data_IF_041549106503
#
_entry.id   IF_041549106503
#
_cell.length_a   1.000
_cell.length_b   1.000
_cell.length_c   1.000
_cell.angle_alpha   90.00
_cell.angle_beta   90.00
_cell.angle_gamma   90.00
#
_symmetry.space_group_name_H-M   'P 1'
#
loop_
_entity.id
_entity.type
_entity.pdbx_description
1 polymer ?
#
# COMPACT_ATOMS: atom_id res chain seq x y z
N UNK A 1 -5.89 -5.70 28.65
CA UNK A 1 -6.38 -4.52 27.56
C UNK A 1 -5.40 -4.43 26.51
N UNK A 2 -4.50 -5.01 25.97
CA UNK A 2 -3.91 -5.34 24.65
C UNK A 2 -5.18 -5.89 23.71
N UNK A 3 -5.80 -7.06 23.93
CA UNK A 3 -6.68 -8.17 23.27
C UNK A 3 -7.67 -6.81 23.01
N UNK A 4 -8.36 -6.47 24.06
CA UNK A 4 -9.69 -5.57 23.84
C UNK A 4 -9.29 -4.13 22.52
N UNK A 5 -8.04 -3.48 22.54
CA UNK A 5 -7.60 -3.04 21.68
C UNK A 5 -7.81 -3.44 20.15
N UNK A 6 -7.29 -4.95 19.93
CA UNK A 6 -6.85 -5.59 18.40
C UNK A 6 -8.42 -5.93 18.22
N UNK A 7 -9.69 -6.23 19.11
CA UNK A 7 -10.97 -6.88 18.83
C UNK A 7 -11.58 -5.16 18.35
N UNK A 8 -11.20 -4.39 19.24
CA UNK A 8 -11.54 -2.90 18.28
C UNK A 8 -11.36 -2.73 16.84
N UNK A 9 -9.79 -3.03 16.77
CA UNK A 9 -9.37 -2.93 15.62
C UNK A 9 -9.98 -3.94 14.33
N UNK A 10 -10.46 -4.81 14.79
CA UNK A 10 -11.43 -5.84 13.81
C UNK A 10 -12.64 -5.55 13.74
N UNK A 11 -13.38 -4.52 14.97
CA UNK A 11 -14.41 -4.10 14.44
C UNK A 11 -14.45 -3.00 13.42
N UNK A 12 -13.44 -1.93 13.45
CA UNK A 12 -13.34 -1.20 12.65
C UNK A 12 -13.11 -1.75 11.43
N UNK A 13 -12.12 -2.64 11.15
CA UNK A 13 -12.28 -3.10 9.67
C UNK A 13 -13.81 -3.88 9.19
N UNK A 14 -14.38 -4.47 9.85
CA UNK A 14 -16.11 -5.27 9.65
C UNK A 14 -16.60 -3.59 9.58
N UNK A 15 -16.55 -3.08 10.00
CA UNK A 15 -17.85 -1.40 9.60
C UNK A 15 -17.26 -1.07 8.20
N UNK A 16 -15.65 -1.12 8.14
CA UNK A 16 -15.23 -0.57 6.51
C UNK A 16 -15.21 -1.34 5.48
N UNK A 17 -15.06 -2.60 5.95
CA UNK A 17 -15.60 -3.68 5.09
C UNK A 17 -17.09 -3.55 4.72
N UNK A 18 -18.06 -3.41 5.55
CA UNK A 18 -19.42 -2.75 5.42
C UNK A 18 -19.92 -1.75 4.52
N UNK A 19 -19.11 -0.97 4.62
CA UNK A 19 -19.52 0.74 3.82
C UNK A 19 -18.79 0.21 2.41
N UNK A 20 -18.00 -0.32 2.43
CA UNK A 20 -17.79 -1.09 1.05
C UNK A 20 -18.26 -1.58 0.76
N UNK A 21 -19.17 -2.20 0.81
CA UNK A 21 -20.36 -3.25 0.54
C UNK A 21 -21.54 -2.36 0.30
N UNK A 22 -21.87 -1.58 0.99
CA UNK A 22 -22.93 -0.51 0.54
C UNK A 22 -23.25 0.01 -0.67
N UNK A 23 -21.59 0.62 -1.10
CA UNK A 23 -21.03 1.09 -2.65
C UNK A 23 -21.42 0.09 -3.81
N UNK A 24 -20.67 -0.87 -2.95
CA UNK A 24 -20.40 -2.24 -3.98
C UNK A 24 -21.04 -3.68 -3.86
N UNK A 25 -22.44 -3.43 -3.50
CA UNK A 25 -23.24 -4.91 -3.13
C UNK A 25 -23.37 -6.07 -4.49
N UNK A 26 -22.38 -6.11 -5.51
CA UNK A 26 -22.07 -7.61 -6.00
C UNK A 26 -20.96 -8.10 -5.73
N UNK A 27 -19.87 -7.44 -4.98
CA UNK A 27 -18.84 -8.34 -3.85
C UNK A 27 -18.98 -8.34 -2.57
N UNK A 28 -20.20 -7.80 -2.01
CA UNK A 28 -20.30 -8.16 -0.31
C UNK A 28 -20.00 -9.67 0.19
N UNK A 29 -20.42 -10.44 -0.50
CA UNK A 29 -20.04 -11.89 -0.41
C UNK A 29 -19.06 -12.22 -0.12
N UNK A 30 -18.49 -12.05 -1.12
CA UNK A 30 -16.80 -12.14 -1.43
C UNK A 30 -15.78 -11.31 -0.44
N UNK A 31 -16.27 -10.25 0.01
CA UNK A 31 -15.43 -9.46 1.04
C UNK A 31 -15.51 -10.23 2.62
N UNK A 32 -17.07 -10.37 2.81
CA UNK A 32 -17.88 -10.72 4.14
C UNK A 32 -16.64 -12.49 4.45
N UNK A 33 -16.57 -12.96 3.45
CA UNK A 33 -15.95 -14.59 3.31
C UNK A 33 -15.02 -14.57 3.14
N UNK A 34 -14.23 -13.27 2.26
CA UNK A 34 -12.41 -12.94 2.56
C UNK A 34 -11.94 -12.10 3.88
N UNK A 35 -13.17 -11.73 5.04
CA UNK A 35 -12.62 -10.85 6.07
C UNK A 35 -13.15 -12.37 7.27
N UNK A 36 -13.98 -13.44 6.99
CA UNK A 36 -14.05 -14.12 8.18
C UNK A 36 -13.29 -14.98 8.57
N UNK A 37 -12.81 -15.66 6.97
CA UNK A 37 -11.55 -16.68 7.00
C UNK A 37 -10.44 -15.77 7.33
N UNK A 38 -9.91 -14.64 6.97
CA UNK A 38 -8.78 -13.94 7.77
C UNK A 38 -8.70 -13.88 9.13
N UNK A 39 -9.74 -13.33 9.41
CA UNK A 39 -10.32 -12.70 11.44
C UNK A 39 -10.19 -14.35 12.21
N UNK A 40 -10.43 -15.87 11.52
CA UNK A 40 -10.30 -16.99 11.67
C UNK A 40 -8.76 -17.35 12.02
N UNK A 41 -8.36 -17.20 10.59
CA UNK A 41 -6.60 -17.60 10.93
C UNK A 41 -6.00 -16.87 11.85
N UNK A 42 -6.57 -15.50 11.95
CA UNK A 42 -5.69 -14.68 13.14
C UNK A 42 -5.84 -14.98 14.12
N UNK A 43 -7.36 -15.08 15.05
CA UNK A 43 -7.40 -15.84 15.90
C UNK A 43 -6.81 -16.61 16.13
N UNK A 44 -6.72 -17.66 15.50
CA UNK A 44 -6.28 -19.43 15.84
C UNK A 44 -4.87 -18.79 15.64
N UNK A 45 -3.96 -17.84 14.84
CA UNK A 45 -2.69 -18.11 15.13
C UNK A 45 -2.45 -17.32 16.16
N UNK A 46 -3.34 -16.41 17.00
CA UNK A 46 -2.99 -15.22 17.87
C UNK A 46 -3.36 -15.98 19.35
N UNK A 47 -3.94 -17.49 19.28
CA UNK A 47 -4.04 -17.61 20.83
C UNK A 47 -3.84 -19.32 20.69
N UNK A 48 -3.73 -19.76 19.44
CA UNK A 48 -3.56 -21.40 19.36
C UNK A 48 -2.64 -22.17 19.02
N UNK A 49 -2.10 -21.40 18.03
CA UNK A 49 -0.61 -22.35 16.97
C UNK A 49 -0.07 -21.05 16.79
N UNK A 50 1.26 -21.30 16.12
CA UNK A 50 2.24 -20.35 15.41
C UNK A 50 2.16 -20.59 13.97
N UNK A 51 1.62 -19.42 13.52
CA UNK A 51 1.17 -19.78 11.65
C UNK A 51 2.61 -19.82 11.00
N UNK A 52 3.16 -20.46 9.75
CA UNK A 52 4.23 -20.46 8.88
C UNK A 52 4.56 -18.50 8.84
N UNK A 53 6.04 -18.27 9.03
CA UNK A 53 6.33 -16.94 8.36
C UNK A 53 6.00 -16.26 9.59
N UNK A 54 5.64 -16.53 10.77
CA UNK A 54 5.26 -15.71 12.34
C UNK A 54 6.30 -15.63 12.80
N UNK A 55 7.46 -16.00 12.86
CA UNK A 55 8.54 -16.03 13.91
C UNK A 55 9.84 -15.46 13.19
N UNK A 56 10.33 -15.06 12.37
CA UNK A 56 11.26 -14.41 11.37
C UNK A 56 11.27 -12.30 10.99
N UNK A 57 10.67 -11.88 10.50
CA UNK A 57 10.51 -10.97 10.07
C UNK A 57 9.01 -10.05 10.41
N UNK A 58 8.27 -11.05 10.72
CA UNK A 58 7.12 -10.29 11.47
C UNK A 58 7.25 -10.28 12.83
N UNK A 59 8.40 -10.98 13.57
CA UNK A 59 8.97 -11.02 14.65
C UNK A 59 9.76 -9.48 15.18
N UNK A 60 10.52 -9.52 14.17
CA UNK A 60 11.28 -8.22 14.20
C UNK A 60 10.85 -6.99 13.99
N UNK A 61 9.64 -6.81 12.85
CA UNK A 61 9.06 -5.83 12.68
C UNK A 61 8.12 -5.33 14.05
N UNK A 62 7.58 -6.09 14.62
CA UNK A 62 6.98 -6.03 16.11
C UNK A 62 7.94 -5.50 16.95
N UNK A 63 9.00 -6.32 17.00
CA UNK A 63 10.04 -5.79 18.51
C UNK A 63 10.66 -4.57 18.16
N UNK A 64 10.83 -4.25 16.95
CA UNK A 64 11.35 -2.73 16.32
C UNK A 64 9.98 -1.60 16.75
N UNK A 65 9.11 -2.34 15.84
CA UNK A 65 7.85 -1.42 16.62
C UNK A 65 7.32 -0.94 18.07
N UNK A 66 7.73 -1.77 18.97
CA UNK A 66 7.86 -2.21 20.70
C UNK A 66 8.37 -1.13 20.99
N UNK A 67 10.07 -1.29 20.81
CA UNK A 67 10.99 -0.36 21.01
C UNK A 67 10.98 1.06 20.77
N UNK A 68 10.48 1.54 19.26
CA UNK A 68 9.72 3.14 19.18
C UNK A 68 8.97 3.16 19.99
N UNK A 69 7.92 2.12 19.72
CA UNK A 69 6.64 2.69 20.46
C UNK A 69 6.45 2.81 22.36
N UNK A 70 7.29 2.72 22.59
CA UNK A 70 7.43 3.21 24.53
C UNK A 70 7.43 4.56 24.49
N UNK A 71 8.19 5.52 23.60
CA UNK A 71 8.43 6.81 23.49
C UNK A 71 6.91 7.47 23.28
N UNK A 72 7.31 8.82 23.47
CA UNK A 72 6.30 9.21 23.33
C UNK A 72 5.59 9.65 22.01
N UNK A 73 4.70 9.91 21.54
CA UNK A 73 3.83 10.30 19.77
C UNK A 73 5.28 11.23 19.23
N UNK A 74 5.10 12.43 19.77
CA UNK A 74 6.45 13.17 18.95
C UNK A 74 7.46 12.73 18.61
N UNK A 75 8.20 12.01 19.46
CA UNK A 75 9.64 11.42 19.76
C UNK A 75 9.65 10.21 18.27
N UNK A 76 8.17 9.33 18.41
CA UNK A 76 8.11 8.26 17.64
C UNK A 76 8.09 8.58 15.70
N UNK A 77 7.03 10.15 15.59
CA UNK A 77 7.48 10.17 14.67
C UNK A 77 8.68 11.34 14.04
N UNK A 78 9.56 11.17 14.72
CA UNK A 78 11.25 11.74 14.48
C UNK A 78 12.03 10.66 14.31
N UNK A 79 11.76 9.35 14.54
CA UNK A 79 12.03 8.72 13.84
C UNK A 79 12.25 7.69 12.30
N UNK A 80 11.04 8.68 11.96
CA UNK A 80 11.20 8.18 10.79
C UNK A 80 12.39 8.64 9.87
N UNK A 81 12.65 7.78 9.02
CA UNK A 81 13.77 8.27 8.46
C UNK A 81 13.96 7.80 6.80
N UNK A 82 12.48 7.87 6.56
CA UNK A 82 11.66 7.85 4.54
C UNK A 82 11.51 6.04 4.60
N UNK A 83 11.52 6.21 3.42
CA UNK A 83 11.44 4.65 2.42
C UNK A 83 12.52 4.00 3.61
N UNK A 84 12.28 2.87 4.07
CA UNK A 84 13.16 2.26 4.84
C UNK A 84 12.31 0.47 5.19
N UNK A 85 13.35 -0.93 5.16
CA UNK A 85 12.58 -2.27 5.38
C UNK A 85 11.77 -1.65 6.93
N UNK A 86 12.01 -0.62 7.83
CA UNK A 86 11.70 -0.68 8.90
C UNK A 86 10.14 0.22 8.89
N UNK A 87 10.04 0.77 7.79
CA UNK A 87 8.62 1.45 7.55
C UNK A 87 7.16 1.35 8.33
N UNK A 88 7.45 -0.34 8.41
CA UNK A 88 5.79 -1.23 8.59
C UNK A 88 6.50 -0.94 10.27
N UNK A 89 6.81 -1.18 10.69
CA UNK A 89 7.56 -0.70 12.31
C UNK A 89 7.33 0.26 13.03
N UNK A 90 7.64 1.61 12.10
CA UNK A 90 7.09 2.88 12.30
C UNK A 90 5.99 3.22 12.47
N UNK A 91 4.89 2.76 11.54
CA UNK A 91 3.66 2.71 11.26
C UNK A 91 3.04 2.20 12.39
N UNK A 92 3.51 0.74 12.81
CA UNK A 92 3.39 0.19 14.13
C UNK A 92 3.35 0.76 15.60
N UNK A 93 4.75 1.38 15.65
CA UNK A 93 5.01 2.47 16.87
C UNK A 93 4.19 3.68 17.13
N UNK A 94 4.13 4.00 15.93
CA UNK A 94 2.75 5.62 16.36
C UNK A 94 1.33 4.63 17.10
N UNK A 95 1.37 3.56 16.55
CA UNK A 95 -0.18 3.02 17.19
C UNK A 95 -0.18 2.71 18.68
N UNK A 96 1.31 2.39 18.46
CA UNK A 96 1.62 1.42 20.25
C UNK A 96 2.38 2.81 21.22
N UNK A 97 2.55 3.97 20.39
CA UNK A 97 2.48 5.48 21.53
C UNK A 97 1.41 5.69 22.04
N UNK A 98 0.57 5.41 21.06
CA UNK A 98 -0.80 6.12 21.34
C UNK A 98 -1.97 5.53 22.27
N UNK A 99 -1.57 4.11 21.76
CA UNK A 99 -2.86 3.20 22.86
C UNK A 99 -2.17 1.83 23.20
N UNK A 100 -0.96 1.87 23.41
CA UNK A 100 -0.24 0.93 24.08
C UNK A 100 0.07 -0.52 22.98
N UNK A 101 0.82 -1.50 23.93
CA UNK A 101 1.44 -2.61 22.90
C UNK A 101 0.17 -3.60 22.70
N UNK A 102 -0.32 -4.01 21.34
CA UNK A 102 -1.27 -4.93 21.16
C UNK A 102 -0.91 -5.68 19.47
N UNK A 103 -0.41 -6.60 19.84
CA UNK A 103 -0.14 -7.04 18.44
C UNK A 103 -1.21 -6.97 17.58
N UNK A 104 -2.62 -7.94 18.29
CA UNK A 104 -3.67 -7.96 17.51
C UNK A 104 -4.08 -6.95 16.62
N UNK A 105 -4.06 -5.83 17.61
CA UNK A 105 -4.43 -4.41 16.96
C UNK A 105 -3.25 -3.83 15.40
N UNK A 106 -2.11 -4.38 15.47
CA UNK A 106 -1.23 -4.06 14.60
C UNK A 106 -1.74 -5.26 13.43
N UNK A 107 -1.95 -6.10 13.78
CA UNK A 107 -2.63 -7.09 12.66
C UNK A 107 -3.75 -7.02 12.01
N UNK A 108 -4.73 -6.54 12.83
CA UNK A 108 -5.87 -5.50 11.89
C UNK A 108 -5.73 -4.86 11.03
N UNK A 109 -4.66 -3.70 11.17
CA UNK A 109 -4.31 -2.94 9.77
C UNK A 109 -3.89 -3.98 8.59
N UNK A 110 -2.78 -5.19 8.90
CA UNK A 110 -2.26 -5.84 7.98
C UNK A 110 -3.95 -6.41 7.17
N UNK A 111 -4.91 -6.88 7.95
CA UNK A 111 -6.30 -7.20 7.72
C UNK A 111 -6.96 -6.33 6.57
N UNK A 112 -7.27 -4.97 7.21
CA UNK A 112 -7.87 -3.87 6.49
C UNK A 112 -7.28 -3.66 5.03
N UNK A 113 -5.37 -4.04 4.80
CA UNK A 113 -5.33 -3.82 3.91
C UNK A 113 -5.39 -5.24 3.13
N UNK A 114 -5.43 -6.23 3.39
CA UNK A 114 -5.19 -7.15 2.91
C UNK A 114 -7.01 -7.48 2.50
N UNK A 115 -8.56 -7.31 2.88
CA UNK A 115 -9.55 -7.07 2.61
C UNK A 115 -9.36 -5.54 1.42
N UNK A 116 -9.17 -4.98 1.49
CA UNK A 116 -8.72 -3.69 0.65
C UNK A 116 -8.02 -4.51 -0.72
N UNK A 117 -7.16 -5.39 -0.54
CA UNK A 117 -6.64 -6.27 -1.76
C UNK A 117 -6.91 -6.82 -2.49
N UNK A 118 -8.59 -7.75 -2.06
CA UNK A 118 -9.50 -8.45 -2.57
C UNK A 118 -10.37 -7.65 -3.81
N UNK A 119 -11.02 -6.08 -2.40
CA UNK A 119 -11.90 -5.67 -3.21
C UNK A 119 -11.09 -5.03 -4.70
N UNK A 120 -9.57 -4.59 -4.45
CA UNK A 120 -8.98 -3.81 -6.05
C UNK A 120 -8.30 -4.52 -6.50
N UNK A 121 -8.76 -5.93 -6.58
CA UNK A 121 -8.33 -7.03 -7.48
C UNK A 121 -9.55 -7.57 -8.50
N UNK A 122 -10.44 -7.20 -7.43
CA UNK A 122 -12.08 -7.47 -8.57
C UNK A 122 -12.21 -6.02 -9.19
N UNK A 123 -12.04 -4.75 -8.60
CA UNK A 123 -12.15 -3.76 -9.14
C UNK A 123 -11.39 -3.58 -10.31
N UNK A 124 -10.02 -4.02 -10.20
CA UNK A 124 -9.11 -4.45 -11.31
C UNK A 124 -9.58 -5.31 -12.85
N UNK A 125 -10.20 -6.34 -12.22
CA UNK A 125 -10.74 -7.36 -13.19
C UNK A 125 -11.74 -6.74 -13.51
N UNK A 126 -12.84 -6.40 -12.82
CA UNK A 126 -14.07 -5.63 -13.74
C UNK A 126 -13.76 -4.25 -14.43
N UNK A 127 -12.90 -3.53 -14.41
CA UNK A 127 -12.38 -2.39 -14.90
C UNK A 127 -11.79 -3.32 -16.32
N UNK A 128 -10.78 -4.46 -16.12
CA UNK A 128 -10.13 -4.89 -17.16
C UNK A 128 -11.09 -5.53 -18.60
N UNK A 129 -11.89 -6.39 -17.99
CA UNK A 129 -13.06 -7.60 -18.53
C UNK A 129 -14.64 -6.80 -18.37
N UNK A 130 -14.92 -8.21 -17.01
CA UNK A 130 -16.57 -7.96 -16.96
C UNK A 130 -17.17 -8.32 -15.26
N UNK A 131 -18.01 -8.35 -14.75
CA UNK A 131 -18.57 -8.43 -13.89
C UNK A 131 -18.20 -10.20 -13.50
N UNK A 132 -18.28 -10.65 -14.38
CA UNK A 132 -17.98 -12.62 -13.93
C UNK A 132 -16.97 -12.99 -13.99
N UNK A 133 -15.70 -12.38 -14.83
CA UNK A 133 -14.36 -12.23 -14.41
C UNK A 133 -13.99 -11.88 -13.07
N UNK A 134 -14.58 -11.03 -12.67
CA UNK A 134 -14.09 -10.30 -11.31
C UNK A 134 -14.51 -10.58 -10.56
N UNK A 135 -16.15 -11.60 -10.28
CA UNK A 135 -16.16 -12.16 -9.06
C UNK A 135 -15.24 -13.46 -8.82
N UNK A 136 -14.45 -14.12 -10.11
CA UNK A 136 -13.43 -14.57 -10.08
C UNK A 136 -12.57 -14.45 -9.58
N UNK A 137 -12.12 -13.43 -9.96
CA UNK A 137 -10.67 -13.02 -9.14
C UNK A 137 -11.17 -12.60 -8.19
N UNK A 138 -12.13 -12.02 -7.56
CA UNK A 138 -12.30 -11.68 -6.62
C UNK A 138 -12.38 -12.72 -5.20
N UNK A 139 -13.26 -14.00 -5.63
CA UNK A 139 -12.84 -15.51 -4.68
C UNK A 139 -11.69 -16.16 -5.08
N UNK A 140 -10.69 -15.88 -5.85
CA UNK A 140 -9.43 -16.53 -6.19
C UNK A 140 -8.53 -15.87 -5.33
N UNK A 141 -8.39 -14.31 -4.94
CA UNK A 141 -7.83 -13.52 -4.08
C UNK A 141 -8.14 -13.48 -2.43
N UNK A 142 -9.40 -13.84 -2.52
CA UNK A 142 -10.12 -14.15 -0.78
C UNK A 142 -9.66 -15.14 -0.50
N UNK A 143 -9.65 -16.04 -1.38
CA UNK A 143 -8.88 -17.54 -0.78
C UNK A 143 -7.82 -18.05 -0.83
N UNK A 144 -6.95 -17.32 -1.85
CA UNK A 144 -5.81 -17.47 -1.80
C UNK A 144 -4.82 -17.96 -0.79
N UNK A 145 -4.30 -19.06 -0.47
CA UNK A 145 -4.01 -19.26 1.25
C UNK A 145 -2.45 -18.04 1.74
N UNK A 146 -1.56 -17.71 1.04
CA UNK A 146 -0.60 -16.77 1.20
C UNK A 146 -1.19 -15.70 1.32
N UNK A 147 -1.84 -15.09 0.35
CA UNK A 147 -2.78 -13.48 0.60
C UNK A 147 -3.62 -13.99 1.89
N UNK A 148 -3.87 -14.86 2.39
CA UNK A 148 -4.63 -14.67 3.96
C UNK A 148 -3.71 -14.85 4.82
N UNK A 149 -2.48 -15.63 4.86
CA UNK A 149 -1.64 -15.46 5.88
C UNK A 149 -0.77 -14.60 5.65
N UNK A 150 -0.40 -13.57 4.80
CA UNK A 150 0.32 -12.06 4.33
C UNK A 150 -0.32 -11.38 5.24
N UNK A 151 -1.42 -11.46 5.11
CA UNK A 151 -2.94 -9.92 5.74
C UNK A 151 -3.02 -10.15 6.88
N UNK A 152 -2.18 -11.41 7.96
CA UNK A 152 -2.56 -11.83 9.57
C UNK A 152 -1.66 -11.74 10.02
N UNK A 153 0.10 -11.82 9.65
CA UNK A 153 0.82 -11.75 9.96
C UNK A 153 1.69 -9.89 9.40
N UNK A 154 2.57 -9.83 10.09
CA UNK A 154 2.96 -8.79 10.56
C UNK A 154 4.23 -8.54 9.19
N UNK A 155 3.50 -8.18 8.21
CA UNK A 155 4.52 -8.48 7.10
C UNK A 155 4.25 -7.60 5.92
N UNK A 156 5.37 -7.13 5.16
CA UNK A 156 5.45 -5.98 4.45
C UNK A 156 4.61 -6.18 3.18
N UNK A 157 4.31 -7.36 2.67
CA UNK A 157 3.68 -7.90 1.65
C UNK A 157 2.67 -7.56 1.04
N UNK A 158 1.43 -7.83 1.82
CA UNK A 158 0.68 -7.16 1.80
C UNK A 158 -0.14 -5.85 1.95
N UNK A 159 0.63 -4.92 2.15
CA UNK A 159 0.74 -3.48 1.72
C UNK A 159 1.39 -3.07 0.49
N UNK A 160 2.38 -3.54 0.21
CA UNK A 160 2.88 -3.79 -0.96
C UNK A 160 1.77 -4.11 -2.83
N UNK A 161 0.86 -5.14 -1.96
CA UNK A 161 0.19 -5.69 -2.74
C UNK A 161 -0.87 -5.16 -3.33
N UNK A 162 -1.42 -4.27 -2.11
CA UNK A 162 -2.40 -3.56 -1.83
C UNK A 162 -2.55 -1.92 -2.95
N UNK A 163 -0.96 -1.61 -2.83
CA UNK A 163 0.08 -0.18 -3.42
C UNK A 163 -0.21 -0.78 -4.78
N UNK A 164 -0.13 -1.97 -4.94
CA UNK A 164 0.71 -2.24 -6.44
C UNK A 164 -0.95 -2.13 -7.09
N UNK A 165 -1.75 -2.79 -6.56
CA UNK A 165 -3.00 -3.15 -7.40
C UNK A 165 -4.10 -1.36 -7.21
N UNK A 166 -3.76 -0.75 -6.15
CA UNK A 166 -3.77 0.75 -6.59
C UNK A 166 -3.27 1.26 -7.60
N UNK A 167 -1.70 1.32 -7.91
CA UNK A 167 -0.98 1.88 -8.98
C UNK A 167 -1.83 1.06 -10.26
N UNK A 168 -2.06 -0.17 -10.51
CA UNK A 168 -2.71 -0.83 -11.68
C UNK A 168 -3.58 0.02 -12.10
N UNK A 169 -4.84 -0.12 -11.00
CA UNK A 169 -5.96 0.72 -11.34
C UNK A 169 -5.67 2.18 -11.88
N UNK A 170 -4.65 3.18 -11.71
CA UNK A 170 -4.75 4.37 -11.89
C UNK A 170 -3.70 4.61 -13.43
N UNK A 171 -3.20 3.24 -13.23
CA UNK A 171 -2.55 2.98 -15.06
C UNK A 171 -3.46 2.39 -15.72
N UNK A 172 -4.49 1.44 -15.22
CA UNK A 172 -5.62 1.17 -16.98
C UNK A 172 -6.78 2.53 -16.68
N UNK A 173 -6.58 3.18 -15.65
CA UNK A 173 -7.68 4.49 -15.93
C UNK A 173 -6.73 5.45 -16.78
N UNK A 174 -5.72 5.36 -16.68
CA UNK A 174 -4.55 6.39 -17.88
C UNK A 174 -4.99 6.10 -19.45
N UNK A 175 -4.75 4.96 -19.04
CA UNK A 175 -4.42 4.32 -20.83
C UNK A 175 -6.11 4.50 -21.32
N UNK A 176 -6.87 4.64 -20.67
CA UNK A 176 -8.10 5.12 -21.07
C UNK A 176 -8.88 6.30 -21.23
N UNK A 177 -9.17 7.08 -20.56
CA UNK A 177 -9.47 8.40 -20.10
C UNK A 177 -7.89 9.46 -20.44
N UNK A 178 -6.71 8.82 -20.27
CA UNK A 178 -5.46 10.32 -20.18
C UNK A 178 -5.86 11.17 -19.47
N UNK A 179 -6.13 10.26 -18.15
CA UNK A 179 -6.89 11.64 -17.51
C UNK A 179 -5.70 11.74 -16.06
N UNK A 180 -5.38 12.90 -16.02
CA UNK A 180 -4.41 13.34 -14.61
C UNK A 180 -4.89 12.62 -13.01
N UNK A 181 -5.99 12.83 -12.92
CA UNK A 181 -6.31 11.97 -11.67
C UNK A 181 -5.88 10.48 -12.01
N UNK A 182 -5.72 9.84 -12.92
CA UNK A 182 -5.29 8.27 -13.05
C UNK A 182 -4.15 8.27 -12.92
N UNK A 183 -3.38 9.41 -13.46
CA UNK A 183 -1.93 9.82 -13.46
C UNK A 183 -1.30 9.51 -11.78
N UNK A 184 -2.31 10.69 -10.59
CA UNK A 184 -1.91 10.63 -9.41
C UNK A 184 -2.50 9.80 -8.39
N UNK A 185 -3.36 9.04 -8.97
CA UNK A 185 -3.74 7.76 -8.49
C UNK A 185 -2.22 6.64 -8.67
N UNK A 186 -1.86 6.24 -9.79
CA UNK A 186 -0.70 5.40 -10.24
C UNK A 186 0.22 6.01 -9.15
N UNK A 187 0.71 6.72 -9.26
CA UNK A 187 1.87 7.62 -8.52
C UNK A 187 1.77 7.10 -7.13
N UNK A 188 0.19 7.48 -6.47
CA UNK A 188 -0.22 7.06 -5.48
C UNK A 188 0.39 6.27 -4.60
N UNK A 189 -0.33 4.79 -6.00
CA UNK A 189 0.21 3.71 -5.35
C UNK A 189 1.67 2.84 -5.60
N UNK A 190 2.56 3.94 -6.61
CA UNK A 190 3.89 3.13 -6.34
C UNK A 190 4.48 3.94 -5.61
N UNK A 191 4.22 5.11 -4.94
CA UNK A 191 4.99 5.27 -4.06
C UNK A 191 4.94 4.84 -2.24
N UNK A 192 3.18 4.46 -2.27
CA UNK A 192 3.13 3.31 -1.37
C UNK A 192 3.69 2.52 -1.25
N UNK A 193 3.58 1.56 -2.56
CA UNK A 193 4.58 0.18 -2.50
C UNK A 193 5.72 0.33 -1.93
N UNK A 194 6.74 1.80 -2.52
CA UNK A 194 8.16 1.87 -2.24
C UNK A 194 8.24 2.23 -1.18
N UNK A 195 7.34 3.10 -0.12
CA UNK A 195 7.92 2.95 1.34
C UNK A 195 7.65 1.63 2.33
N UNK A 196 7.03 0.51 1.55
CA UNK A 196 7.53 -0.33 2.33
C UNK A 196 9.01 -1.37 1.84
N UNK A 197 9.31 -0.94 0.37
CA UNK A 197 10.02 -2.11 -0.10
C UNK A 197 10.35 -0.98 -1.30
N UNK A 198 11.52 0.14 -1.15
CA UNK A 198 12.43 0.61 -1.95
C UNK A 198 12.67 0.48 -3.76
N UNK A 199 12.59 -1.36 -4.33
CA UNK A 199 12.80 -1.83 -5.14
C UNK A 199 11.99 -1.62 -6.22
N UNK A 200 10.04 -1.27 -5.46
CA UNK A 200 9.15 -0.57 -6.25
C UNK A 200 9.19 0.40 -7.11
N UNK A 201 9.66 1.64 -6.35
CA UNK A 201 10.05 3.12 -7.02
C UNK A 201 10.39 2.75 -8.60
N UNK A 202 11.01 1.54 -9.02
CA UNK A 202 11.33 1.34 -10.87
C UNK A 202 10.20 1.18 -11.39
N UNK A 203 8.82 1.17 -10.36
CA UNK A 203 7.63 0.87 -11.29
C UNK A 203 7.24 2.01 -11.54
N UNK A 204 6.96 3.05 -10.15
CA UNK A 204 6.92 4.21 -10.65
C UNK A 204 7.61 5.02 -11.63
N UNK A 205 9.49 5.32 -11.43
CA UNK A 205 10.13 6.08 -12.61
C UNK A 205 9.44 4.94 -13.98
N UNK A 206 9.45 4.01 -14.54
CA UNK A 206 8.64 3.36 -15.68
C UNK A 206 7.37 3.97 -16.17
N UNK A 207 6.77 4.13 -15.33
CA UNK A 207 5.15 4.29 -15.13
C UNK A 207 5.35 6.07 -15.67
N UNK A 208 6.12 6.72 -15.06
CA UNK A 208 6.18 8.23 -15.51
C UNK A 208 6.92 8.36 -16.95
N UNK A 209 8.29 7.28 -16.96
CA UNK A 209 9.07 7.51 -18.83
C UNK A 209 7.75 7.18 -19.40
N UNK A 210 7.29 6.31 -19.75
CA UNK A 210 6.07 5.81 -20.41
C UNK A 210 5.17 7.08 -20.73
N UNK A 211 4.71 7.61 -19.40
CA UNK A 211 3.75 9.09 -19.93
C UNK A 211 4.30 9.52 -20.34
N UNK A 212 5.68 10.47 -20.19
CA UNK A 212 6.64 11.33 -20.64
C UNK A 212 6.92 10.85 -22.14
N UNK A 213 7.26 9.60 -22.68
CA UNK A 213 7.54 9.19 -24.29
C UNK A 213 6.21 9.58 -24.72
N UNK A 214 4.74 9.14 -24.57
CA UNK A 214 4.22 9.25 -24.83
C UNK A 214 3.27 11.03 -25.61
N UNK A 215 3.37 11.25 -24.31
CA UNK A 215 3.22 12.90 -24.28
C UNK A 215 3.94 13.79 -25.32
N UNK A 216 5.39 13.34 -25.27
CA UNK A 216 6.42 14.30 -25.49
C UNK A 216 6.16 14.46 -27.25
N UNK A 217 4.92 13.67 -28.05
CA UNK A 217 5.23 14.39 -29.23
C UNK A 217 4.07 15.73 -29.45
N UNK A 218 3.28 15.76 -28.43
CA UNK A 218 2.26 16.78 -28.01
C UNK A 218 2.58 17.46 -27.43
N UNK A 219 4.38 17.25 -26.50
CA UNK A 219 4.25 18.41 -25.81
C UNK A 219 5.44 19.46 -26.97
N UNK A 220 5.77 18.82 -27.85
CA UNK A 220 6.96 19.25 -28.53
C UNK A 220 5.92 19.94 -29.58
N UNK A 221 4.75 19.60 -30.06
CA UNK A 221 3.93 20.67 -31.03
C UNK A 221 3.67 22.01 -30.61
N UNK A 222 3.23 21.31 -28.85
CA UNK A 222 2.76 22.77 -27.89
C UNK A 222 4.18 23.82 -28.17
N UNK A 223 5.15 23.04 -27.81
CA UNK A 223 6.46 24.18 -27.50
C UNK A 223 6.54 24.64 -29.20
N UNK A 224 6.66 24.17 -29.93
CA UNK A 224 6.86 24.74 -31.82
C UNK A 224 5.78 26.12 -31.73
N UNK A 225 4.34 25.59 -31.41
CA UNK A 225 3.55 26.58 -31.87
C UNK A 225 3.32 27.92 -30.70
N UNK A 226 4.68 27.92 -29.53
CA UNK A 226 4.56 28.86 -28.41
C UNK A 226 3.73 29.06 -27.55
N UNK A 227 2.40 27.84 -27.44
CA UNK A 227 1.55 27.86 -26.78
C UNK A 227 1.79 27.26 -25.03
N UNK A 228 3.49 27.56 -24.93
CA UNK A 228 3.86 26.68 -23.82
C UNK A 228 4.60 27.74 -23.15
N UNK A 229 4.07 28.76 -21.98
CA UNK A 229 4.42 29.69 -21.41
C UNK A 229 6.11 28.90 -20.61
N UNK A 230 6.88 29.72 -21.40
CA UNK A 230 8.75 29.42 -20.82
C UNK A 230 8.83 29.23 -19.43
N UNK A 231 8.15 29.87 -18.61
CA UNK A 231 8.23 29.59 -16.84
C UNK A 231 7.70 28.35 -16.27
N UNK A 232 6.99 27.69 -17.45
CA UNK A 232 6.70 26.31 -16.92
C UNK A 232 7.80 25.37 -17.15
N UNK A 233 7.94 25.45 -18.41
CA UNK A 233 9.22 24.78 -18.46
C UNK A 233 10.53 24.63 -17.69
N UNK A 234 10.76 25.77 -17.88
CA UNK A 234 11.76 26.14 -16.54
C UNK A 234 11.62 25.45 -15.11
N UNK A 235 10.35 25.63 -14.30
CA UNK A 235 9.83 24.99 -13.47
C UNK A 235 9.69 23.77 -13.28
N UNK A 236 9.17 22.82 -14.21
CA UNK A 236 9.70 21.38 -14.35
C UNK A 236 10.98 20.70 -14.41
N UNK A 237 11.85 21.84 -15.71
CA UNK A 237 13.19 21.56 -15.17
C UNK A 237 13.85 21.56 -13.88
N UNK A 238 13.54 22.77 -13.33
CA UNK A 238 14.26 23.11 -11.89
C UNK A 238 13.75 21.99 -11.03
N UNK A 239 12.62 21.78 -10.96
CA UNK A 239 11.95 20.70 -10.21
C UNK A 239 12.70 19.16 -10.33
N UNK A 240 12.40 18.82 -11.35
CA UNK A 240 13.60 17.55 -11.84
C UNK A 240 14.77 17.55 -11.19
N UNK A 241 15.69 18.60 -11.51
CA UNK A 241 17.08 19.09 -10.94
C UNK A 241 17.02 18.95 -9.51
N UNK A 242 15.98 19.45 -8.33
CA UNK A 242 16.02 19.38 -7.44
C UNK A 242 15.33 18.07 -6.69
N UNK A 243 14.63 17.37 -7.36
CA UNK A 243 14.57 16.26 -7.18
C UNK A 243 16.00 15.36 -7.45
N UNK A 244 16.38 15.26 -8.79
CA UNK A 244 17.77 14.64 -8.52
C UNK A 244 18.65 15.08 -7.83
N UNK A 245 19.17 16.18 -7.06
CA UNK A 245 20.05 16.57 -6.29
C UNK A 245 19.48 15.76 -5.23
N UNK A 246 17.88 15.84 -4.23
CA UNK A 246 17.51 15.78 -3.45
C UNK A 246 17.61 13.80 -3.14
N UNK A 247 17.24 13.38 -4.10
CA UNK A 247 17.89 12.32 -4.02
C UNK A 247 18.90 11.11 -3.91
N UNK A 248 20.25 11.91 -4.82
CA UNK A 248 21.64 11.50 -4.82
C UNK A 248 22.27 11.99 -3.33
N UNK A 249 21.35 12.60 -3.01
CA UNK A 249 22.25 13.77 -1.40
C UNK A 249 22.38 12.92 -0.33
N UNK A 250 20.85 11.60 -0.54
CA UNK A 250 20.18 11.32 0.56
C UNK A 250 20.57 9.60 0.20
N UNK A 251 21.18 9.36 -0.93
CA UNK A 251 21.90 7.74 -0.87
C UNK A 251 22.79 7.73 -0.74
N UNK A 252 23.23 7.25 0.56
CA UNK A 252 24.46 6.65 0.89
C UNK A 252 24.34 5.21 0.02
N UNK A 253 24.95 4.89 -0.66
CA UNK A 253 25.39 3.80 -1.26
C UNK A 253 26.59 3.02 -0.22
N UNK A 254 25.67 2.00 0.37
CA UNK A 254 26.61 0.90 1.06
C UNK A 254 27.37 0.54 0.53
N UNK A 255 28.68 0.91 1.23
CA UNK A 255 30.01 0.29 0.73
C UNK A 255 29.94 -1.38 0.32
N UNK A 256 30.14 -1.74 -0.77
CA UNK A 256 29.96 -3.32 -0.85
C UNK A 256 31.47 -3.50 -0.38
N UNK A 257 31.79 -3.77 1.09
CA UNK A 257 33.04 -4.18 1.69
C UNK A 257 32.71 -5.92 1.94
#
# INVERSE_FOLDING_TARGET
MADFLGFIGIILVFLFTYIVTLFYPKISKILFVALGVRVLVLLLGHYYFTLPDSTDDAWNFEDQAWLWGQNDFFSVINFYTGPSPDFLSWLIAITYSLFGRSLLMAQSIGLLFGIGSVFLSWLLAKKLWNNYIANKVGWLVALFPSLILYSVLLLREVYIVFFILLALIGVVNWVRDSSFKSIIIAMIGFAGATFFHGAMMIGGMTFISVVGMLNLKKFLVLLSKGKIKFKIIVFVFIFIIFSGIYLTNKIEVPYLG
#
